data_IF_508574972938
#
_entry.id   IF_508574972938
#
_cell.length_a   1.000
_cell.length_b   1.000
_cell.length_c   1.000
_cell.angle_alpha   90.00
_cell.angle_beta   90.00
_cell.angle_gamma   90.00
#
_symmetry.space_group_name_H-M   'P 1'
#
loop_
_entity.id
_entity.type
_entity.pdbx_description
1 polymer ?
#
# COMPACT_ATOMS: atom_id res chain seq x y z
N UNK A 1 6.24 -20.17 22.99
CA UNK A 1 4.82 -19.60 22.86
C UNK A 1 4.65 -18.18 22.58
N UNK A 2 5.52 -17.85 21.51
CA UNK A 2 5.72 -16.46 21.02
C UNK A 2 5.72 -16.28 19.54
N UNK A 3 6.40 -17.08 18.54
CA UNK A 3 6.65 -16.89 17.25
C UNK A 3 4.70 -16.88 16.33
N UNK A 4 4.43 -17.78 17.00
CA UNK A 4 2.79 -17.37 16.04
C UNK A 4 2.07 -16.12 16.02
N UNK A 5 2.31 -15.77 17.73
CA UNK A 5 1.41 -14.45 18.13
C UNK A 5 2.48 -13.18 17.25
N UNK A 6 3.60 -13.33 17.47
CA UNK A 6 4.30 -12.06 16.68
C UNK A 6 3.97 -12.54 15.15
N UNK A 7 3.32 -13.38 14.41
CA UNK A 7 3.17 -13.53 13.33
C UNK A 7 2.09 -12.85 13.00
N UNK A 8 1.33 -12.97 13.57
CA UNK A 8 -0.30 -12.60 13.66
C UNK A 8 -0.52 -11.30 13.90
N UNK A 9 0.18 -10.90 15.09
CA UNK A 9 0.23 -9.49 15.36
C UNK A 9 0.90 -8.29 13.82
N UNK A 10 2.19 -9.18 13.88
CA UNK A 10 2.47 -8.44 12.31
C UNK A 10 1.66 -8.12 11.12
N UNK A 11 1.20 -9.79 11.01
CA UNK A 11 0.08 -9.97 9.96
C UNK A 11 -1.55 -8.71 10.07
N UNK A 12 -1.87 -8.84 10.97
CA UNK A 12 -3.06 -8.02 11.55
C UNK A 12 -2.67 -6.60 11.51
N UNK A 13 -1.39 -5.96 11.57
CA UNK A 13 -1.14 -4.59 11.35
C UNK A 13 -0.60 -4.34 9.93
N UNK A 14 0.16 -5.29 9.76
CA UNK A 14 0.32 -4.91 7.73
C UNK A 14 -1.06 -4.88 6.93
N UNK A 15 -1.69 -6.03 7.10
CA UNK A 15 -3.28 -5.94 6.64
C UNK A 15 -4.22 -4.23 7.03
N UNK A 16 -4.45 -4.30 7.84
CA UNK A 16 -5.03 -3.01 8.30
C UNK A 16 -4.32 -1.39 8.34
N UNK A 17 -2.95 -1.44 7.93
CA UNK A 17 -2.15 -0.44 7.50
C UNK A 17 -2.12 -0.55 5.73
N UNK A 18 -2.62 -1.60 5.13
CA UNK A 18 -2.49 -1.83 3.66
C UNK A 18 -3.67 -1.42 3.62
N UNK A 19 -4.93 -2.06 3.80
CA UNK A 19 -6.49 -1.62 3.89
C UNK A 19 -6.87 0.07 3.39
N UNK A 20 -6.08 0.44 4.69
CA UNK A 20 -6.34 1.86 4.96
C UNK A 20 -5.60 2.90 3.47
N UNK A 21 -4.08 2.26 3.14
CA UNK A 21 -3.84 2.66 1.80
C UNK A 21 -4.48 2.53 0.61
N UNK A 22 -5.39 1.37 0.17
CA UNK A 22 -6.15 0.74 -0.72
C UNK A 22 -7.27 1.53 -0.96
N UNK A 23 -8.01 2.18 0.22
CA UNK A 23 -8.87 3.37 0.41
C UNK A 23 -8.43 4.38 0.22
N UNK A 24 -7.46 4.77 0.36
CA UNK A 24 -6.95 5.95 -0.12
C UNK A 24 -6.38 6.34 -1.28
N UNK A 25 -5.32 5.40 -2.08
CA UNK A 25 -5.12 5.57 -3.31
C UNK A 25 -6.44 5.32 -4.08
N UNK A 26 -7.45 5.38 -3.79
CA UNK A 26 -8.95 4.97 -4.20
C UNK A 26 -9.83 6.83 -4.40
N UNK A 27 -9.45 7.45 -3.28
CA UNK A 27 -9.83 8.58 -3.14
C UNK A 27 -9.23 9.80 -4.00
N UNK A 28 -7.58 9.57 -4.25
CA UNK A 28 -6.90 10.67 -4.42
C UNK A 28 -6.64 10.19 -5.98
N UNK A 29 -7.23 9.03 -6.88
CA UNK A 29 -7.72 9.03 -8.25
C UNK A 29 -8.69 9.50 -8.62
N UNK A 30 -10.23 9.44 -7.24
CA UNK A 30 -11.15 9.67 -7.88
C UNK A 30 -11.11 11.20 -8.07
N UNK A 31 -10.12 12.38 -7.50
CA UNK A 31 -10.02 13.72 -7.42
C UNK A 31 -9.20 14.16 -8.55
N UNK A 32 -8.66 13.38 -8.31
CA UNK A 32 -7.47 13.26 -9.96
C UNK A 32 -8.30 13.72 -11.20
N UNK A 33 -9.42 12.69 -11.27
CA UNK A 33 -10.22 12.78 -12.17
C UNK A 33 -11.49 13.76 -12.68
N UNK A 34 -12.15 14.22 -13.72
CA UNK A 34 -12.92 15.47 -14.14
C UNK A 34 -14.30 14.53 -13.63
N UNK A 35 -15.34 15.53 -12.82
CA UNK A 35 -16.34 14.81 -11.94
C UNK A 35 -17.52 13.60 -12.72
N UNK A 36 -17.28 13.57 -13.66
CA UNK A 36 -17.94 12.48 -14.77
C UNK A 36 -17.53 11.26 -14.57
N UNK A 37 -16.27 10.91 -14.29
CA UNK A 37 -15.48 9.85 -14.05
C UNK A 37 -14.40 9.43 -12.97
N UNK A 38 -15.23 10.20 -12.05
CA UNK A 38 -14.30 9.79 -10.43
C UNK A 38 -14.97 8.47 -10.25
N UNK A 39 -16.49 8.05 -10.53
CA UNK A 39 -16.41 6.95 -10.32
C UNK A 39 -15.54 5.53 -10.93
N UNK A 40 -15.33 5.42 -11.80
CA UNK A 40 -14.89 4.91 -12.76
C UNK A 40 -13.06 4.79 -12.15
N UNK A 41 -12.76 5.78 -11.80
CA UNK A 41 -11.41 5.76 -11.70
C UNK A 41 -11.01 4.99 -10.13
N UNK A 42 -12.11 5.22 -9.28
CA UNK A 42 -11.92 4.85 -7.69
C UNK A 42 -12.42 3.51 -8.19
N UNK A 43 -13.20 2.97 -9.16
CA UNK A 43 -13.34 1.47 -9.53
C UNK A 43 -12.15 0.74 -9.97
N UNK A 44 -11.37 1.27 -10.75
CA UNK A 44 -10.31 0.55 -11.45
C UNK A 44 -9.18 1.01 -10.19
N UNK A 45 -9.05 1.67 -9.51
CA UNK A 45 -7.89 1.55 -8.80
C UNK A 45 -8.30 0.15 -7.34
N UNK A 46 -9.37 0.07 -7.39
CA UNK A 46 -10.17 -1.00 -6.58
C UNK A 46 -9.88 -2.12 -7.15
N UNK A 47 -9.79 -2.04 -8.55
CA UNK A 47 -9.72 -2.81 -9.14
C UNK A 47 -8.58 -3.80 -9.67
N UNK A 48 -7.57 -3.15 -9.75
CA UNK A 48 -6.10 -3.09 -9.63
C UNK A 48 -5.10 -3.34 -8.67
N UNK A 49 -6.23 -2.99 -7.00
CA UNK A 49 -5.81 -2.99 -6.30
C UNK A 49 -6.38 -4.93 -5.48
N UNK A 50 -7.19 -5.10 -5.81
CA UNK A 50 -7.69 -6.70 -5.70
C UNK A 50 -6.93 -7.83 -6.71
N UNK A 51 -6.62 -7.08 -8.18
CA UNK A 51 -5.94 -8.19 -9.31
C UNK A 51 -4.63 -8.17 -8.63
N UNK A 52 -3.52 -7.10 -7.91
CA UNK A 52 -2.29 -6.83 -7.31
C UNK A 52 -2.39 -8.07 -6.10
N UNK A 53 -3.29 -7.93 -5.47
CA UNK A 53 -3.45 -9.06 -4.20
C UNK A 53 -3.33 -10.49 -4.65
N UNK A 54 -3.77 -10.38 -5.52
CA UNK A 54 -4.21 -12.30 -6.47
C UNK A 54 -3.26 -12.63 -7.06
N UNK A 55 -2.62 -11.61 -7.29
CA UNK A 55 -1.02 -12.12 -8.54
C UNK A 55 -0.26 -11.88 -7.37
N UNK A 56 -0.18 -11.59 -6.39
CA UNK A 56 1.13 -11.42 -5.32
C UNK A 56 1.09 -12.86 -4.48
N UNK A 57 -0.46 -13.54 -4.20
CA UNK A 57 -0.27 -14.89 -3.82
C UNK A 57 0.39 -15.78 -4.03
N UNK A 58 0.28 -16.16 -5.05
CA UNK A 58 1.14 -17.40 -5.51
C UNK A 58 2.70 -16.98 -5.80
N UNK A 59 3.29 -15.86 -5.88
CA UNK A 59 4.79 -15.89 -5.93
C UNK A 59 5.00 -15.52 -4.01
N UNK A 60 4.11 -15.45 -3.57
CA UNK A 60 4.35 -15.41 -1.63
C UNK A 60 4.59 -16.96 -1.03
N UNK A 61 3.70 -17.57 -2.39
CA UNK A 61 3.60 -18.74 -1.69
C UNK A 61 5.00 -19.88 -1.90
N UNK A 62 5.47 -19.71 -3.23
CA UNK A 62 6.46 -20.03 -4.01
C UNK A 62 7.92 -19.31 -3.08
N UNK A 63 7.84 -18.04 -2.77
CA UNK A 63 8.60 -18.27 -1.72
C UNK A 63 8.91 -18.31 -0.39
N UNK A 64 7.41 -18.56 0.16
CA UNK A 64 7.88 -19.15 1.44
C UNK A 64 8.16 -20.58 1.42
N UNK A 65 7.80 -21.39 0.27
CA UNK A 65 8.65 -22.96 0.26
C UNK A 65 10.14 -22.30 0.27
N UNK A 66 10.60 -21.33 -1.01
CA UNK A 66 11.85 -21.45 -1.18
C UNK A 66 12.48 -21.19 0.08
N UNK A 67 12.50 -19.87 0.96
CA UNK A 67 12.91 -18.79 1.85
C UNK A 67 12.94 -18.96 3.26
N UNK A 68 11.41 -19.84 3.36
CA UNK A 68 10.29 -20.07 4.94
C UNK A 68 9.98 -18.72 5.20
N UNK A 69 9.19 -18.68 6.17
CA UNK A 69 8.48 -17.89 6.20
C UNK A 69 9.14 -16.74 6.92
N UNK A 70 9.90 -16.72 7.69
CA UNK A 70 10.33 -15.36 8.41
C UNK A 70 10.99 -14.62 7.18
N UNK A 71 11.64 -15.14 5.89
CA UNK A 71 12.32 -14.11 5.27
C UNK A 71 11.08 -13.42 4.14
N UNK A 72 10.26 -14.29 4.25
CA UNK A 72 8.52 -13.26 3.63
C UNK A 72 8.16 -12.06 4.06
N UNK A 73 8.43 -13.05 5.29
CA UNK A 73 7.40 -11.23 6.66
C UNK A 73 8.51 -10.42 6.71
N UNK A 74 9.94 -10.37 6.64
CA UNK A 74 10.99 -9.64 6.38
C UNK A 74 10.86 -8.59 5.29
N UNK A 75 10.94 -9.35 4.29
CA UNK A 75 10.36 -8.77 2.80
C UNK A 75 9.39 -7.73 2.92
N UNK A 76 8.13 -8.62 3.23
CA UNK A 76 6.88 -7.40 3.48
C UNK A 76 7.20 -6.30 4.35
N UNK A 77 7.94 -6.64 5.48
CA UNK A 77 8.23 -5.43 6.16
C UNK A 77 8.62 -4.59 5.48
N UNK A 78 10.48 -4.85 4.55
CA UNK A 78 10.95 -3.61 4.70
C UNK A 78 10.06 -3.47 3.32
N UNK A 79 9.06 -4.03 2.36
CA UNK A 79 8.37 -3.47 1.31
C UNK A 79 7.24 -2.30 1.81
N UNK A 80 6.75 -2.56 2.64
CA UNK A 80 5.78 -1.51 3.53
C UNK A 80 6.11 -0.25 4.16
N UNK A 81 7.94 -0.48 4.92
CA UNK A 81 8.40 0.53 5.42
C UNK A 81 8.97 1.52 4.09
N UNK A 82 9.24 1.16 2.96
CA UNK A 82 9.89 1.90 2.03
C UNK A 82 8.40 2.16 0.87
N UNK A 83 7.29 1.66 1.24
CA UNK A 83 6.39 2.05 0.27
C UNK A 83 6.05 3.65 1.55
N UNK A 84 5.58 3.42 2.74
CA UNK A 84 5.58 4.10 3.98
C UNK A 84 6.23 5.50 3.57
N UNK A 85 7.49 5.10 3.80
CA UNK A 85 8.77 5.95 3.56
C UNK A 85 8.51 7.06 2.14
N UNK A 86 8.13 6.60 0.78
CA UNK A 86 7.74 6.83 -0.20
C UNK A 86 6.65 8.19 -0.35
N UNK A 87 5.72 7.31 0.56
CA UNK A 87 4.41 8.21 0.49
C UNK A 87 4.62 9.71 1.62
N UNK A 88 5.63 9.58 2.73
CA UNK A 88 6.09 10.74 3.64
C UNK A 88 6.67 11.37 2.90
N UNK A 89 7.45 11.03 1.97
CA UNK A 89 8.59 11.79 0.79
C UNK A 89 7.76 12.68 0.26
N UNK A 90 6.72 12.24 -0.79
CA UNK A 90 5.88 12.61 -1.81
C UNK A 90 4.86 13.63 -0.98
N UNK A 91 4.41 13.11 0.29
CA UNK A 91 3.29 14.39 0.87
C UNK A 91 4.26 15.68 1.30
N UNK A 92 5.51 15.66 1.38
CA UNK A 92 6.51 15.85 2.13
C UNK A 92 7.05 17.17 0.99
N UNK A 93 6.97 16.62 -0.61
CA UNK A 93 7.38 17.43 -1.65
C UNK A 93 5.75 18.52 -2.40
N UNK A 94 4.81 17.27 -2.00
CA UNK A 94 3.59 18.25 -2.14
C UNK A 94 3.32 19.76 -1.14
N UNK A 95 3.20 19.02 -0.19
CA UNK A 95 3.13 20.17 0.96
C UNK A 95 4.68 21.45 0.59
N UNK A 96 5.59 21.04 -0.24
CA UNK A 96 6.93 22.41 -0.30
C UNK A 96 6.24 23.05 -1.93
N UNK A 97 6.13 22.36 -2.43
CA UNK A 97 5.38 22.65 -3.81
C UNK A 97 4.37 23.79 -3.70
N UNK A 98 3.15 23.45 -2.35
CA UNK A 98 1.74 24.33 -2.23
C UNK A 98 1.90 25.21 -1.25
N UNK A 99 3.10 25.72 -0.73
CA UNK A 99 4.09 26.61 0.01
C UNK A 99 4.25 27.68 -0.86
N UNK A 100 5.35 27.32 -2.00
CA UNK A 100 5.98 27.96 -3.17
C UNK A 100 4.70 28.49 -4.08
N UNK A 101 3.80 27.82 -4.27
CA UNK A 101 2.39 28.60 -5.39
C UNK A 101 1.76 29.38 -4.41
N UNK A 102 1.62 29.57 -3.10
CA UNK A 102 1.32 30.81 -2.27
C UNK A 102 1.35 31.89 -2.26
N UNK A 103 3.66 32.03 -2.63
CA UNK A 103 4.35 33.51 -2.65
C UNK A 103 4.27 33.86 -3.85
N UNK A 104 2.94 33.95 -4.52
CA UNK A 104 3.73 34.35 -6.43
C UNK A 104 1.79 35.35 -6.67
#
# INVERSE_FOLDING_TARGET
MSFQLYIACLGAVLGAALYGNIALFGIIASESAPFHLSGSSHALAALAGNIGAIISGLPFSILATAMGWRAVFLLLEVFCGTASLLLLLLGRLDARIARHLHQD
#
